data_IF_671088119158
#
_entry.id   IF_671088119158
#
_cell.length_a   1.000
_cell.length_b   1.000
_cell.length_c   1.000
_cell.angle_alpha   90.00
_cell.angle_beta   90.00
_cell.angle_gamma   90.00
#
_symmetry.space_group_name_H-M   'P 1'
#
loop_
_entity.id
_entity.type
_entity.pdbx_description
1 polymer ?
#
# COMPACT_ATOMS: atom_id res chain seq x y z
N UNK A 1 5.32 12.76 3.59
CA UNK A 1 6.43 13.06 4.30
C UNK A 1 6.41 13.73 5.50
N UNK A 2 6.21 15.23 5.05
CA UNK A 2 6.03 16.07 6.13
C UNK A 2 5.30 15.99 7.17
N UNK A 3 4.49 15.16 6.79
CA UNK A 3 3.20 15.12 8.11
C UNK A 3 3.59 13.75 8.96
N UNK A 4 4.16 12.73 8.63
CA UNK A 4 5.11 11.90 8.86
C UNK A 4 6.26 12.18 9.98
N UNK A 5 7.10 12.97 9.21
CA UNK A 5 8.05 13.95 10.63
C UNK A 5 8.04 14.76 11.58
N UNK A 6 6.28 15.78 11.97
CA UNK A 6 5.55 16.38 12.47
C UNK A 6 5.35 15.26 13.95
N UNK A 7 5.37 14.04 13.57
CA UNK A 7 5.01 13.02 14.00
C UNK A 7 6.03 12.08 15.06
N UNK A 8 7.08 12.66 15.02
CA UNK A 8 8.11 12.06 15.50
C UNK A 8 8.12 10.01 15.73
N UNK A 9 7.99 9.90 14.80
CA UNK A 9 7.75 8.22 14.10
C UNK A 9 9.83 7.97 14.34
N UNK A 10 9.88 6.78 14.94
CA UNK A 10 11.19 6.18 15.30
C UNK A 10 11.19 5.37 13.96
N UNK A 11 9.94 4.15 13.06
CA UNK A 11 10.23 3.61 11.75
C UNK A 11 9.43 3.60 11.01
N UNK A 12 9.49 3.77 9.48
CA UNK A 12 8.60 3.80 8.40
C UNK A 12 8.65 2.84 7.18
N UNK A 13 7.51 1.72 7.34
CA UNK A 13 6.99 0.68 6.91
C UNK A 13 6.30 0.93 5.72
N UNK A 14 6.88 0.71 4.33
CA UNK A 14 6.36 0.38 3.16
C UNK A 14 5.39 -1.03 2.85
N UNK A 15 3.99 -1.03 2.63
CA UNK A 15 3.70 -2.23 2.61
C UNK A 15 3.10 -2.33 1.26
N UNK A 16 4.59 -2.06 0.24
CA UNK A 16 4.26 -2.69 -1.53
C UNK A 16 2.99 -1.52 -2.05
N UNK A 17 3.53 -2.05 -3.48
CA UNK A 17 3.03 -1.03 -4.33
C UNK A 17 3.57 0.61 -4.79
N UNK A 18 5.06 0.14 -4.81
CA UNK A 18 5.65 1.26 -4.46
C UNK A 18 5.54 2.48 -5.77
N UNK A 19 5.55 1.55 -7.10
CA UNK A 19 5.05 1.81 -8.15
C UNK A 19 4.16 1.27 -8.80
N UNK A 20 3.50 1.83 -10.03
CA UNK A 20 1.95 1.44 -10.60
C UNK A 20 1.59 2.45 -12.01
N UNK A 21 1.05 3.28 -10.86
CA UNK A 21 0.17 4.17 -11.66
C UNK A 21 0.16 5.28 -11.31
N UNK A 22 1.37 5.99 -10.69
CA UNK A 22 1.47 7.26 -10.24
C UNK A 22 2.93 7.97 -11.52
N UNK A 23 3.17 9.00 -11.40
CA UNK A 23 3.66 9.55 -12.44
C UNK A 23 5.31 9.51 -12.32
N UNK A 24 5.60 9.21 -11.04
CA UNK A 24 6.64 9.64 -10.54
C UNK A 24 7.75 8.20 -9.93
N UNK A 25 7.85 7.09 -10.64
CA UNK A 25 8.12 6.00 -10.25
C UNK A 25 9.66 5.99 -9.89
N UNK A 26 10.65 6.58 -10.27
CA UNK A 26 11.77 6.79 -9.43
C UNK A 26 12.21 7.50 -8.08
N UNK A 27 11.21 8.51 -8.32
CA UNK A 27 11.31 9.35 -6.78
C UNK A 27 10.44 8.56 -5.92
N UNK A 28 9.60 7.77 -5.61
CA UNK A 28 9.06 7.33 -4.91
C UNK A 28 9.86 6.12 -4.69
N UNK A 29 10.43 5.13 -5.55
CA UNK A 29 11.65 4.52 -5.41
C UNK A 29 12.27 4.67 -4.31
N UNK A 30 13.38 5.94 -4.53
CA UNK A 30 14.50 6.43 -4.19
C UNK A 30 13.99 7.30 -2.57
N UNK A 31 12.83 7.36 -2.45
CA UNK A 31 12.08 7.57 -1.01
C UNK A 31 12.22 6.54 -0.39
N UNK A 32 11.61 5.36 -0.37
CA UNK A 32 11.27 4.54 0.02
C UNK A 32 12.52 3.52 0.42
N UNK A 33 13.36 3.34 -0.64
CA UNK A 33 14.45 2.55 0.04
C UNK A 33 15.61 3.34 1.19
N UNK A 34 15.01 4.76 1.70
CA UNK A 34 15.68 5.09 3.01
C UNK A 34 14.73 4.51 4.17
N UNK A 35 13.84 4.00 4.15
CA UNK A 35 12.64 3.28 5.07
C UNK A 35 13.62 2.30 5.49
N UNK A 36 13.01 1.78 6.92
CA UNK A 36 13.71 0.52 7.60
C UNK A 36 12.93 -0.78 7.12
N UNK A 37 11.60 -0.76 6.63
CA UNK A 37 10.95 -1.70 5.70
C UNK A 37 10.48 -1.27 4.33
N UNK A 38 10.57 -2.07 3.71
CA UNK A 38 9.85 -2.02 2.37
C UNK A 38 9.54 -3.49 1.88
N UNK A 39 8.21 -3.95 1.71
CA UNK A 39 7.49 -5.26 1.09
C UNK A 39 6.92 -5.16 -0.20
N UNK A 40 7.05 -6.50 -0.86
CA UNK A 40 7.02 -6.67 -2.18
C UNK A 40 5.01 -6.45 -2.64
N UNK A 41 4.48 -5.24 -3.27
CA UNK A 41 3.75 -5.69 -3.61
C UNK A 41 3.31 -6.02 -5.23
N UNK A 42 2.02 -6.51 -5.69
CA UNK A 42 1.67 -7.02 -6.85
C UNK A 42 1.96 -5.75 -7.85
N UNK A 43 2.17 -4.99 -7.80
CA UNK A 43 2.61 -3.58 -9.26
C UNK A 43 4.01 -4.06 -9.37
N UNK A 44 5.07 -3.81 -8.22
CA UNK A 44 6.20 -4.26 -7.79
C UNK A 44 6.58 -5.44 -8.46
N UNK A 45 6.00 -6.42 -7.97
CA UNK A 45 6.08 -7.56 -8.79
C UNK A 45 6.22 -7.67 -9.69
N UNK A 46 5.00 -7.57 -10.80
CA UNK A 46 4.71 -6.98 -11.96
C UNK A 46 5.66 -6.57 -12.92
N UNK A 47 6.35 -5.40 -12.24
CA UNK A 47 7.42 -4.38 -13.08
C UNK A 47 8.56 -5.34 -13.37
N UNK A 48 8.79 -6.50 -12.30
CA UNK A 48 10.03 -7.39 -11.92
C UNK A 48 9.60 -8.70 -12.98
N UNK A 49 8.04 -8.67 -13.48
CA UNK A 49 8.08 -9.79 -14.07
C UNK A 49 7.15 -9.52 -15.48
N UNK A 50 6.34 -10.41 -16.00
CA UNK A 50 5.01 -10.02 -16.58
C UNK A 50 3.46 -9.54 -15.95
N UNK A 51 3.35 -8.47 -15.93
CA UNK A 51 1.56 -8.20 -15.37
C UNK A 51 0.77 -9.27 -15.64
N UNK A 52 0.42 -10.52 -15.36
CA UNK A 52 -0.50 -11.32 -15.35
C UNK A 52 -1.43 -11.34 -14.45
N UNK A 53 -3.01 -10.92 -15.20
CA UNK A 53 -4.17 -10.66 -14.28
C UNK A 53 -4.57 -9.29 -14.86
N UNK A 54 -3.29 -8.51 -14.79
CA UNK A 54 -4.23 -6.75 -14.45
C UNK A 54 -4.54 -6.63 -15.72
N UNK A 55 -6.01 -5.29 -15.37
CA UNK A 55 -6.62 -4.98 -16.58
C UNK A 55 -5.68 -4.26 -17.69
N UNK A 56 -6.48 -4.08 -18.62
CA UNK A 56 -4.91 -3.47 -19.79
C UNK A 56 -4.60 -1.65 -19.80
N UNK A 57 -5.46 -1.13 -18.68
CA UNK A 57 -5.00 0.01 -18.10
C UNK A 57 -4.12 -0.23 -17.14
N UNK A 58 -4.30 -1.20 -16.20
CA UNK A 58 -2.65 -1.22 -15.16
C UNK A 58 -1.68 -2.05 -15.89
N UNK A 59 -1.82 -2.93 -17.09
CA UNK A 59 -0.68 -3.29 -17.70
C UNK A 59 0.19 -2.32 -18.52
N UNK A 60 -0.47 -1.43 -18.47
CA UNK A 60 -0.25 0.02 -19.80
C UNK A 60 0.72 0.90 -18.77
N UNK A 61 0.51 1.20 -17.21
CA UNK A 61 0.57 1.54 -16.62
C UNK A 61 2.29 1.00 -16.35
N UNK A 62 2.24 -0.21 -15.70
CA UNK A 62 3.32 -0.93 -15.15
C UNK A 62 4.33 -1.04 -16.61
N UNK A 63 4.26 -1.08 -17.30
CA UNK A 63 5.25 -0.69 -18.87
C UNK A 63 5.43 0.51 -19.11
N UNK A 64 4.65 0.85 -19.06
CA UNK A 64 5.30 2.83 -18.84
C UNK A 64 6.36 2.95 -17.65
N UNK A 65 5.75 2.13 -16.58
CA UNK A 65 7.15 2.88 -15.08
C UNK A 65 8.35 1.88 -15.43
N UNK A 66 8.24 0.50 -15.99
CA UNK A 66 9.42 0.12 -16.55
C UNK A 66 10.04 0.62 -17.58
N UNK A 67 9.57 1.38 -18.76
CA UNK A 67 10.09 2.32 -18.86
C UNK A 67 10.83 3.40 -18.20
N UNK A 68 10.38 4.27 -17.50
CA UNK A 68 10.91 4.97 -16.90
C UNK A 68 12.10 4.47 -16.10
N UNK A 69 11.92 3.58 -15.64
CA UNK A 69 13.24 2.59 -14.64
C UNK A 69 14.53 2.14 -15.68
N UNK A 70 13.71 1.69 -16.51
CA UNK A 70 15.47 1.21 -17.54
C UNK A 70 15.78 2.22 -18.35
N UNK A 71 14.96 3.80 -18.68
CA UNK A 71 15.41 5.33 -19.38
C UNK A 71 16.69 6.07 -18.87
N UNK A 72 17.94 5.54 -18.21
CA UNK A 72 18.65 6.48 -17.88
C UNK A 72 20.10 5.89 -18.89
N UNK A 73 20.53 6.22 -19.79
CA UNK A 73 21.53 6.01 -20.70
C UNK A 73 23.05 6.98 -19.35
N UNK A 74 22.58 7.86 -18.72
CA UNK A 74 23.60 8.56 -17.85
C UNK A 74 23.56 8.14 -16.56
N UNK A 75 22.52 7.68 -15.95
CA UNK A 75 22.48 7.14 -14.83
C UNK A 75 22.23 5.30 -14.56
N UNK A 76 23.12 4.87 -15.47
CA UNK A 76 23.19 3.31 -15.41
C UNK A 76 23.12 2.50 -13.89
N UNK A 77 24.26 3.39 -13.43
CA UNK A 77 23.97 2.89 -11.81
C UNK A 77 23.09 2.98 -11.02
N UNK A 78 22.07 4.26 -11.08
CA UNK A 78 20.90 4.31 -10.62
C UNK A 78 19.61 3.84 -11.02
N UNK A 79 19.86 3.19 -12.06
CA UNK A 79 18.89 2.40 -12.95
C UNK A 79 18.91 0.92 -12.05
N UNK A 80 20.66 0.58 -11.59
CA UNK A 80 20.59 -0.76 -11.74
C UNK A 80 20.69 -1.22 -10.14
N UNK A 81 20.70 0.51 -9.30
CA UNK A 81 19.73 0.07 -7.98
C UNK A 81 19.09 -0.41 -7.74
N UNK A 82 17.77 1.01 -8.42
CA UNK A 82 16.48 0.73 -8.27
C UNK A 82 15.85 -0.85 -8.72
N UNK A 83 16.07 -1.05 -9.49
CA UNK A 83 15.76 -2.73 -10.07
C UNK A 83 16.03 -3.54 -8.65
N UNK A 84 17.61 -3.43 -8.13
CA UNK A 84 18.09 -4.12 -7.66
C UNK A 84 17.25 -3.88 -6.13
N UNK A 85 16.95 -3.06 -5.71
CA UNK A 85 16.31 -2.28 -4.52
C UNK A 85 14.68 -3.59 -4.65
N UNK A 86 13.96 -3.20 -5.97
CA UNK A 86 12.70 -3.55 -5.51
C UNK A 86 13.21 -5.44 -5.88
N UNK A 87 14.10 -5.86 -6.41
CA UNK A 87 14.39 -7.22 -6.74
C UNK A 87 14.45 -8.32 -4.92
N UNK A 88 14.85 -7.05 -4.18
CA UNK A 88 15.38 -7.82 -2.99
C UNK A 88 14.18 -7.60 -2.05
N UNK A 89 12.91 -6.90 -2.28
CA UNK A 89 11.72 -6.84 -1.17
C UNK A 89 11.49 -7.80 -0.80
N UNK A 90 11.42 -8.06 0.24
CA UNK A 90 10.63 -9.74 1.09
C UNK A 90 9.04 -9.01 0.60
N UNK A 91 8.36 -10.69 0.52
CA UNK A 91 6.78 -10.47 0.70
C UNK A 91 5.97 -10.87 2.01
N UNK A 92 6.59 -10.96 2.70
CA UNK A 92 5.86 -10.59 4.40
C UNK A 92 7.53 -10.03 5.47
N UNK A 93 7.06 -9.79 6.40
CA UNK A 93 8.02 -9.37 7.52
C UNK A 93 6.93 -9.81 8.85
N UNK A 94 7.57 -10.51 9.80
CA UNK A 94 7.44 -10.36 10.80
C UNK A 94 8.03 -9.89 12.29
N UNK A 95 7.78 -9.28 12.96
CA UNK A 95 8.37 -9.26 14.32
C UNK A 95 7.44 -9.32 15.07
N UNK A 96 7.99 -10.19 16.59
CA UNK A 96 6.61 -10.78 17.41
C UNK A 96 5.60 -11.13 16.68
N UNK A 97 4.41 -10.37 17.58
CA UNK A 97 2.97 -11.21 17.23
C UNK A 97 2.25 -10.33 16.05
N UNK A 98 3.39 -9.31 15.27
CA UNK A 98 3.15 -8.20 14.28
C UNK A 98 3.40 -8.80 12.91
N UNK A 99 2.23 -9.09 11.93
CA UNK A 99 2.84 -9.40 10.72
C UNK A 99 2.76 -8.30 9.58
N UNK A 100 3.64 -8.04 8.69
CA UNK A 100 3.51 -7.10 7.43
C UNK A 100 3.37 -7.95 5.87
N UNK A 101 2.27 -7.76 5.35
CA UNK A 101 2.11 -8.53 4.42
C UNK A 101 1.40 -7.88 3.21
N UNK A 102 1.37 -7.30 1.97
CA UNK A 102 0.69 -6.44 0.81
C UNK A 102 -0.28 -6.90 0.90
N UNK A 103 -0.54 -7.95 0.13
CA UNK A 103 -1.97 -8.74 0.49
C UNK A 103 -2.84 -9.37 1.52
N UNK A 104 -2.93 -10.76 2.17
CA UNK A 104 -2.84 -11.05 3.27
C UNK A 104 -2.25 -12.22 3.76
N UNK A 105 -2.29 -12.75 4.72
CA UNK A 105 -1.20 -13.40 5.23
C UNK A 105 -1.21 -14.99 4.78
N UNK A 106 -2.92 -15.26 3.71
CA UNK A 106 -2.36 -16.21 3.38
C UNK A 106 -1.83 -16.52 1.62
N UNK A 107 -2.00 -14.90 0.93
CA UNK A 107 -1.39 -14.89 -0.07
C UNK A 107 -0.98 -13.46 0.18
N UNK A 108 0.16 -13.02 0.36
CA UNK A 108 1.07 -12.07 1.03
C UNK A 108 0.81 -10.68 -0.17
N UNK A 109 1.09 -11.56 -1.93
CA UNK A 109 0.95 -10.16 -2.95
C UNK A 109 0.00 -10.07 -3.55
N UNK A 110 -1.12 -11.20 -3.68
CA UNK A 110 -2.29 -11.07 -4.66
C UNK A 110 -3.32 -10.90 -4.02
N UNK A 111 -3.48 -11.25 -2.68
CA UNK A 111 -5.17 -11.69 -2.72
C UNK A 111 -5.67 -10.24 -1.51
N UNK A 112 -6.90 -10.02 -2.33
CA UNK A 112 -7.35 -8.85 -2.02
C UNK A 112 -8.54 -9.49 -0.91
N UNK A 113 -8.48 -8.59 0.18
CA UNK A 113 -9.62 -8.85 1.44
C UNK A 113 -9.87 -7.37 1.21
N UNK A 114 -11.50 -7.43 0.71
CA UNK A 114 -12.49 -6.23 0.85
C UNK A 114 -13.42 -6.45 2.03
N UNK A 115 -13.52 -5.17 2.77
CA UNK A 115 -14.84 -5.12 3.69
C UNK A 115 -15.81 -6.07 3.29
N UNK A 116 -16.80 -6.24 2.29
CA UNK A 116 -17.67 -7.32 2.18
C UNK A 116 -16.90 -8.84 2.09
N UNK A 117 -15.93 -9.37 2.14
CA UNK A 117 -15.34 -10.12 2.41
C UNK A 117 -15.88 -10.85 4.11
N UNK A 118 -16.10 -10.19 5.07
CA UNK A 118 -16.73 -10.70 6.48
C UNK A 118 -17.56 -11.23 6.13
N UNK A 119 -18.68 -11.22 5.17
CA UNK A 119 -19.79 -12.38 4.77
C UNK A 119 -19.10 -13.93 4.28
N UNK A 120 -18.11 -13.48 3.89
CA UNK A 120 -17.53 -14.74 3.21
C UNK A 120 -16.27 -15.84 4.93
N UNK A 121 -17.17 -16.17 5.75
CA UNK A 121 -16.72 -16.52 7.13
C UNK A 121 -15.09 -17.43 6.73
N UNK A 122 -15.45 -18.39 5.72
CA UNK A 122 -14.49 -19.65 5.03
C UNK A 122 -12.70 -18.83 5.03
N UNK A 123 -13.09 -17.74 4.00
CA UNK A 123 -12.18 -16.73 3.80
C UNK A 123 -11.37 -16.29 4.79
N UNK A 124 -12.52 -15.45 5.93
CA UNK A 124 -11.68 -14.64 6.81
C UNK A 124 -11.35 -15.94 7.86
N UNK A 125 -11.86 -16.70 8.01
CA UNK A 125 -11.06 -17.69 8.98
C UNK A 125 -9.76 -18.43 8.37
N UNK A 126 -9.85 -18.77 7.49
CA UNK A 126 -8.67 -19.22 6.44
C UNK A 126 -7.45 -18.12 6.85
N UNK A 127 -7.66 -16.82 6.93
CA UNK A 127 -6.65 -15.66 6.53
C UNK A 127 -6.07 -15.82 7.81
N UNK A 128 -6.84 -15.46 8.93
CA UNK A 128 -7.06 -15.28 10.19
C UNK A 128 -6.56 -16.22 11.26
N UNK A 129 -6.21 -17.40 10.68
CA UNK A 129 -5.43 -18.84 10.98
C UNK A 129 -4.18 -18.41 10.86
N UNK A 130 -3.38 -17.63 9.80
CA UNK A 130 -2.30 -17.64 9.87
C UNK A 130 -1.36 -16.62 9.72
N UNK A 131 -2.65 -15.39 11.15
CA UNK A 131 -1.92 -14.23 11.53
C UNK A 131 -1.77 -14.55 12.86
N UNK A 132 -0.19 -14.25 13.70
CA UNK A 132 -0.03 -14.07 14.81
C UNK A 132 -0.73 -13.44 15.74
N UNK A 133 -1.45 -12.45 15.68
CA UNK A 133 -2.10 -11.58 16.53
C UNK A 133 -2.01 -10.67 15.59
N UNK A 134 -1.85 -9.67 14.96
CA UNK A 134 -1.52 -8.12 14.17
C UNK A 134 -1.38 -8.31 13.38
N UNK A 135 -2.11 -8.12 12.34
CA UNK A 135 -1.57 -7.84 10.52
C UNK A 135 -1.97 -7.35 10.16
N UNK A 136 -1.06 -6.34 9.24
CA UNK A 136 -1.03 -4.93 8.74
C UNK A 136 -0.74 -5.53 7.15
N UNK A 137 -2.00 -4.68 6.57
CA UNK A 137 -1.93 -4.89 4.68
C UNK A 137 -2.38 -3.73 4.23
N UNK A 138 -2.38 -3.47 2.69
CA UNK A 138 -2.56 -2.49 1.76
C UNK A 138 -3.49 -3.11 0.74
N UNK A 139 -3.13 -2.93 -0.39
CA UNK A 139 -3.53 -3.61 -1.35
C UNK A 139 -4.96 -3.01 -2.18
N UNK A 140 -5.91 -3.10 -1.39
CA UNK A 140 -7.51 -2.85 -1.73
C UNK A 140 -7.67 -1.10 -1.32
N UNK A 141 -6.70 -0.20 -0.24
CA UNK A 141 -6.68 1.08 -0.66
C UNK A 141 -8.03 1.09 0.42
N UNK A 142 -8.29 0.86 0.79
CA UNK A 142 -10.09 0.73 1.79
C UNK A 142 -9.09 0.81 2.99
N UNK A 143 -8.94 1.62 4.33
CA UNK A 143 -8.79 1.71 5.27
C UNK A 143 -9.45 0.98 6.52
N UNK A 144 -9.12 0.68 7.35
CA UNK A 144 -10.40 -0.28 8.76
C UNK A 144 -9.66 -1.33 8.97
N UNK A 145 -10.16 -1.94 10.21
CA UNK A 145 -9.95 -2.78 10.97
C UNK A 145 -10.64 -4.02 10.63
N UNK A 146 -10.37 -5.25 9.96
CA UNK A 146 -11.17 -6.62 10.14
C UNK A 146 -10.98 -7.26 11.68
N UNK A 147 -11.75 -7.99 12.25
CA UNK A 147 -11.45 -8.30 13.50
C UNK A 147 -11.89 -10.40 13.23
N UNK A 148 -11.50 -11.04 14.52
CA UNK A 148 -12.06 -12.60 14.15
C UNK A 148 -13.19 -12.81 14.52
N UNK A 149 -14.25 -11.60 14.67
CA UNK A 149 -15.18 -12.48 14.86
C UNK A 149 -16.34 -11.30 14.12
N UNK A 150 -15.42 -11.61 12.55
CA UNK A 150 -16.00 -11.30 11.11
C UNK A 150 -16.74 -9.78 10.69
N UNK A 151 -16.27 -8.74 11.22
CA UNK A 151 -16.31 -7.16 11.57
C UNK A 151 -15.62 -6.55 10.33
N UNK A 152 -15.93 -5.53 9.66
CA UNK A 152 -15.13 -4.52 9.31
C UNK A 152 -15.67 -3.20 10.44
N UNK A 153 -14.75 -2.80 11.14
CA UNK A 153 -14.96 -1.27 11.44
C UNK A 153 -14.13 -0.16 10.42
N UNK A 154 -14.63 1.00 9.82
CA UNK A 154 -14.53 1.44 9.15
C UNK A 154 -13.96 2.83 10.06
N UNK A 155 -13.16 4.07 9.42
CA UNK A 155 -12.65 5.03 9.85
C UNK A 155 -13.76 5.69 11.10
N UNK A 156 -14.39 6.20 10.38
CA UNK A 156 -15.68 6.60 11.08
C UNK A 156 -16.29 5.71 12.81
N UNK A 157 -16.29 4.40 12.72
CA UNK A 157 -16.66 3.64 14.18
C UNK A 157 -15.53 3.47 14.72
N UNK A 158 -14.35 3.97 14.42
CA UNK A 158 -13.40 3.88 15.45
C UNK A 158 -12.20 5.04 15.76
N UNK A 159 -13.31 6.17 15.44
CA UNK A 159 -12.78 7.34 15.40
C UNK A 159 -11.15 7.68 15.01
N UNK A 160 -11.03 6.95 13.55
CA UNK A 160 -9.43 6.80 13.50
C UNK A 160 -8.88 6.65 14.16
N UNK A 161 -8.99 6.03 15.62
CA UNK A 161 -8.19 5.21 16.63
C UNK A 161 -8.22 3.77 17.19
N UNK A 162 -7.76 3.27 16.94
CA UNK A 162 -7.93 1.80 16.90
C UNK A 162 -7.29 0.55 18.28
N UNK A 163 -7.72 0.45 19.31
CA UNK A 163 -6.99 -0.03 20.18
C UNK A 163 -6.78 -1.52 20.45
N UNK A 164 -5.45 -1.85 20.22
CA UNK A 164 -4.93 -3.30 20.35
C UNK A 164 -5.71 -3.46 21.31
N UNK A 165 -6.18 -4.98 21.20
CA UNK A 165 -5.95 -6.27 22.53
C UNK A 165 -5.80 -7.07 22.74
N UNK A 166 -6.23 -8.43 23.12
CA UNK A 166 -6.06 -9.78 22.97
C UNK A 166 -6.51 -10.77 21.84
N UNK A 167 -7.32 -9.79 21.31
CA UNK A 167 -7.89 -10.43 19.92
C UNK A 167 -6.73 -10.49 18.94
N UNK A 168 -7.19 -11.49 17.70
CA UNK A 168 -6.46 -11.26 16.66
C UNK A 168 -7.58 -10.18 15.89
N UNK A 169 -6.32 -9.49 15.34
CA UNK A 169 -7.02 -8.24 13.89
C UNK A 169 -6.35 -8.35 12.70
N UNK A 170 -6.95 -7.81 11.63
CA UNK A 170 -6.12 -7.54 10.53
C UNK A 170 -6.50 -6.18 10.24
N UNK A 171 -5.47 -4.74 9.86
CA UNK A 171 -5.33 -3.45 9.92
C UNK A 171 -5.22 -3.56 8.18
N UNK A 172 -5.93 -2.90 7.46
CA UNK A 172 -5.91 -2.46 6.09
C UNK A 172 -5.07 -0.85 6.50
N UNK A 173 -4.00 -0.24 6.42
CA UNK A 173 -3.73 0.92 6.19
C UNK A 173 -4.24 1.76 5.51
N UNK A 174 -4.73 1.67 4.39
CA UNK A 174 -5.03 2.49 3.22
C UNK A 174 -4.05 2.49 2.26
N UNK A 175 -4.02 3.55 1.55
CA UNK A 175 -3.37 4.43 0.63
C UNK A 175 -3.19 5.91 0.84
N UNK A 176 -1.16 6.01 0.64
CA UNK A 176 -0.59 6.83 0.37
C UNK A 176 -0.86 7.67 -1.06
N UNK A 177 -1.15 7.34 -2.43
CA UNK A 177 -0.98 7.34 -3.33
C UNK A 177 -3.03 7.27 -4.10
N UNK A 178 -3.57 6.42 -3.58
CA UNK A 178 -4.48 6.13 -4.14
C UNK A 178 -5.87 5.49 -3.40
N UNK A 179 -5.93 6.51 -2.48
CA UNK A 179 -7.18 6.18 -1.53
C UNK A 179 -8.94 5.56 -2.02
N UNK A 180 -9.45 4.57 -2.09
CA UNK A 180 -10.21 4.25 -2.82
C UNK A 180 -11.28 4.17 -1.69
N UNK A 181 -11.39 4.60 -0.59
CA UNK A 181 -12.73 4.68 0.70
C UNK A 181 -13.44 5.95 0.09
N UNK A 182 -14.02 6.40 -1.12
CA UNK A 182 -14.49 8.11 -1.14
C UNK A 182 -13.90 8.51 -0.32
N UNK A 183 -12.42 8.85 0.40
CA UNK A 183 -12.19 10.25 0.85
C UNK A 183 -10.72 10.20 -0.04
N UNK A 184 -9.93 11.40 -0.40
CA UNK A 184 -9.22 11.47 -1.59
C UNK A 184 -7.89 12.01 -0.95
N UNK A 185 -7.85 12.30 0.38
CA UNK A 185 -6.42 12.47 1.17
C UNK A 185 -6.09 11.30 1.52
N UNK A 186 -4.72 11.23 1.17
CA UNK A 186 -3.74 10.19 2.03
C UNK A 186 -3.96 9.85 3.07
N UNK A 187 -3.74 7.94 3.16
CA UNK A 187 -4.20 7.19 4.08
C UNK A 187 -2.86 6.64 4.49
N UNK A 188 -2.50 6.97 6.08
CA UNK A 188 -1.25 5.61 6.68
C UNK A 188 -1.88 5.68 7.83
N UNK A 189 -0.79 5.01 8.54
CA UNK A 189 -1.09 4.45 10.39
C UNK A 189 -0.25 4.72 10.60
N UNK A 190 0.01 5.29 12.07
CA UNK A 190 0.63 4.98 13.13
C UNK A 190 0.39 4.19 14.07
N UNK A 191 1.91 3.14 14.41
CA UNK A 191 1.23 2.16 15.01
C UNK A 191 2.54 2.59 16.69
N UNK A 192 1.66 2.53 17.63
CA UNK A 192 2.04 2.96 19.07
C UNK A 192 2.14 1.83 20.04
N UNK A 193 3.52 0.98 19.38
CA UNK A 193 3.42 -0.44 20.61
C UNK A 193 3.21 -0.19 22.04
N UNK A 194 3.65 0.82 22.57
CA UNK A 194 3.68 0.68 24.14
C UNK A 194 2.12 1.11 24.46
N UNK A 195 1.57 1.92 23.87
CA UNK A 195 -0.18 2.64 23.99
C UNK A 195 -0.74 1.76 23.35
N UNK A 196 -0.74 0.55 22.63
CA UNK A 196 -1.25 -0.40 21.99
C UNK A 196 -2.17 -0.09 20.96
N UNK A 197 -1.85 1.37 20.45
CA UNK A 197 -3.09 1.91 19.23
C UNK A 197 -2.81 1.96 17.88
N UNK A 198 -3.50 2.28 17.15
CA UNK A 198 -3.17 2.20 15.41
C UNK A 198 -4.22 3.18 15.26
N UNK A 199 -3.09 4.36 15.18
CA UNK A 199 -3.85 6.02 14.67
C UNK A 199 -4.03 5.74 12.99
N UNK A 200 -5.21 6.54 11.97
CA UNK A 200 -5.53 6.08 10.92
C UNK A 200 -5.03 7.96 10.49
N UNK A 201 -4.32 8.14 9.49
CA UNK A 201 -3.79 9.68 9.84
C UNK A 201 -4.91 10.19 7.93
N UNK A 202 -5.03 11.68 7.33
CA UNK A 202 -5.28 11.45 6.48
C UNK A 202 -4.51 12.81 6.27
N UNK A 203 -4.07 12.74 5.33
CA UNK A 203 -2.86 14.13 4.68
C UNK A 203 -3.49 14.51 3.59
N UNK A 204 -4.11 15.74 3.26
CA UNK A 204 -4.40 16.48 2.03
C UNK A 204 -3.34 16.61 1.27
N UNK A 205 -3.08 16.22 -0.04
CA UNK A 205 -2.13 16.49 -0.75
C UNK A 205 -2.29 17.66 -2.18
N UNK A 206 -1.64 17.92 -2.80
CA UNK A 206 -2.25 18.62 -3.94
C UNK A 206 -2.38 17.84 -5.60
N UNK A 207 -3.76 17.28 -5.29
CA UNK A 207 -3.68 16.48 -5.92
C UNK A 207 -4.12 16.89 -7.36
N UNK A 208 -4.34 18.15 -7.98
CA UNK A 208 -4.49 18.63 -9.14
C UNK A 208 -2.90 18.25 -9.89
N UNK A 209 -2.12 18.48 -9.01
CA UNK A 209 -0.60 18.39 -9.58
C UNK A 209 -0.11 16.87 -9.96
N UNK A 210 -0.93 16.11 -9.27
CA UNK A 210 -0.39 14.57 -9.47
C UNK A 210 -1.30 13.86 -10.65
N UNK A 211 -2.42 14.50 -10.63
CA UNK A 211 -3.72 14.08 -11.81
C UNK A 211 -3.16 14.86 -13.18
N UNK A 212 -2.58 16.33 -13.15
CA UNK A 212 -2.16 16.94 -14.34
C UNK A 212 -0.63 16.25 -15.18
N UNK A 213 -0.09 15.46 -13.97
CA UNK A 213 1.14 15.01 -13.89
C UNK A 213 0.87 13.61 -15.13
N UNK A 214 0.06 13.07 -14.73
CA UNK A 214 -0.59 11.66 -15.27
C UNK A 214 -1.32 12.03 -16.67
N UNK A 215 -2.28 12.84 -16.77
CA UNK A 215 -2.79 13.25 -17.52
C UNK A 215 -1.58 13.53 -18.88
N UNK A 216 -0.81 13.96 -18.63
CA UNK A 216 0.70 14.55 -19.66
C UNK A 216 1.16 13.78 -19.80
N UNK A 217 0.87 12.12 -19.30
CA UNK A 217 1.98 11.17 -20.14
C UNK A 217 0.73 10.38 -21.08
N UNK A 218 1.24 9.86 -22.31
CA UNK A 218 0.29 9.11 -23.13
C UNK A 218 -0.67 7.60 -23.02
N UNK A 219 0.94 7.28 -22.39
CA UNK A 219 0.86 5.79 -21.46
C UNK A 219 0.02 5.25 -20.88
N UNK A 220 -0.26 6.77 -19.58
CA UNK A 220 -1.04 6.76 -18.79
C UNK A 220 -2.80 7.55 -18.60
N UNK A 221 -3.61 6.13 -18.53
CA UNK A 221 -5.05 6.40 -18.90
C UNK A 221 -5.41 7.80 -18.13
N UNK A 222 -6.26 8.62 -18.31
CA UNK A 222 -6.47 9.49 -18.09
C UNK A 222 -7.41 9.53 -16.30
N UNK A 223 -8.49 8.17 -16.64
CA UNK A 223 -9.20 7.48 -15.29
C UNK A 223 -8.33 7.69 -14.01
N UNK A 224 -6.67 7.22 -14.43
CA UNK A 224 -5.76 7.01 -13.43
C UNK A 224 -5.50 8.64 -12.73
N UNK A 225 -5.47 9.63 -12.87
CA UNK A 225 -5.31 11.02 -12.68
C UNK A 225 -7.31 11.43 -12.22
N UNK A 226 -8.31 11.01 -12.35
CA UNK A 226 -9.95 11.49 -12.22
C UNK A 226 -9.98 10.82 -11.20
N UNK A 227 -10.15 9.66 -11.12
CA UNK A 227 -9.98 8.62 -9.53
C UNK A 227 -9.44 9.11 -8.46
N UNK A 228 -8.41 10.22 -8.23
CA UNK A 228 -7.52 10.46 -7.10
C UNK A 228 -8.16 11.87 -6.58
N UNK A 229 -9.47 12.25 -7.25
CA UNK A 229 -10.18 13.56 -6.96
C UNK A 229 -11.38 13.00 -5.98
N UNK A 230 -11.78 11.47 -6.75
CA UNK A 230 -12.92 11.11 -6.02
C UNK A 230 -12.07 9.50 -5.04
N UNK A 231 -11.51 9.54 -4.61
CA UNK A 231 -10.76 8.54 -4.14
C UNK A 231 -11.38 7.19 -4.13
N UNK A 232 -11.42 6.98 -5.45
CA UNK A 232 -12.16 5.63 -5.89
C UNK A 232 -10.91 4.68 -6.80
#
# INVERSE_FOLDING_TARGET
MQDIQDQQIDEIFCLGDIIGYGPSPRECIDLVAEFQLCILGNHDQAALFDPEGFSSTAERAIFWTRKQLEFDSEESEGAKRRWRFLAELPRTHQVDEFLFVHGSARNPINEYVFPEDVYNKRKIEKVFSLIPKYCFQGHTHVPGVFTEDYEFLNLTQIESVYHLDDRKVMINVGSVGQPRDGDSRSCYVILDDQANTVEFRRVVYPIAETSNQIYAIEELDDFLGDRLHDGK
#
